data_IF_736349225439
#
_entry.id   IF_736349225439
#
_cell.length_a   1.000
_cell.length_b   1.000
_cell.length_c   1.000
_cell.angle_alpha   90.00
_cell.angle_beta   90.00
_cell.angle_gamma   90.00
#
_symmetry.space_group_name_H-M   'P 1'
#
loop_
_entity.id
_entity.type
_entity.pdbx_description
1 polymer ?
#
# COMPACT_ATOMS: atom_id res chain seq x y z
N UNK A 1 -25.93 -34.63 42.48
CA UNK A 1 -26.94 -35.00 44.20
C UNK A 1 -27.07 -33.74 44.81
N UNK A 2 -28.00 -33.24 45.35
CA UNK A 2 -28.45 -32.01 45.41
C UNK A 2 -29.27 -31.39 44.22
N UNK A 3 -30.08 -31.73 44.21
CA UNK A 3 -31.83 -31.20 45.21
C UNK A 3 -31.77 -29.94 44.92
N UNK A 4 -32.90 -29.51 44.81
CA UNK A 4 -33.70 -28.41 43.91
C UNK A 4 -34.11 -27.31 45.24
N UNK A 5 -33.49 -26.40 45.40
CA UNK A 5 -34.12 -25.37 46.21
C UNK A 5 -35.61 -24.40 45.96
N UNK A 6 -36.60 -25.21 46.48
CA UNK A 6 -37.94 -24.66 46.30
C UNK A 6 -38.17 -23.25 46.12
N UNK A 7 -38.60 -22.95 45.49
CA UNK A 7 -38.70 -21.26 44.89
C UNK A 7 -39.88 -20.45 45.73
N UNK A 8 -40.27 -21.40 46.62
CA UNK A 8 -41.32 -21.04 47.69
C UNK A 8 -40.18 -20.61 49.07
N UNK A 9 -39.37 -21.07 49.19
CA UNK A 9 -37.95 -20.52 50.07
C UNK A 9 -37.21 -19.21 50.08
N UNK A 10 -37.58 -18.76 48.77
CA UNK A 10 -37.52 -17.21 48.42
C UNK A 10 -37.97 -15.94 49.44
N UNK A 11 -39.54 -16.66 49.33
CA UNK A 11 -40.54 -15.43 50.05
C UNK A 11 -40.27 -15.31 51.57
N UNK A 12 -39.38 -15.85 52.20
CA UNK A 12 -39.04 -15.57 53.52
C UNK A 12 -37.42 -14.98 53.56
N UNK A 13 -37.05 -14.51 52.46
CA UNK A 13 -36.16 -13.20 52.89
C UNK A 13 -37.00 -12.14 53.20
N UNK A 14 -36.51 -11.55 54.36
CA UNK A 14 -37.08 -9.95 54.38
C UNK A 14 -36.86 -8.86 53.40
N UNK A 15 -38.00 -7.83 52.79
CA UNK A 15 -38.40 -7.15 51.87
C UNK A 15 -37.15 -6.14 52.13
N UNK A 16 -35.90 -6.31 51.82
CA UNK A 16 -34.92 -4.90 52.54
C UNK A 16 -35.47 -4.02 51.69
N UNK A 17 -35.94 -3.86 50.43
CA UNK A 17 -36.08 -2.63 49.99
C UNK A 17 -37.63 -3.23 49.01
N UNK A 18 -38.39 -2.67 49.79
CA UNK A 18 -39.58 -2.03 48.75
C UNK A 18 -39.21 -1.05 48.10
N UNK A 19 -39.45 -0.57 46.59
CA UNK A 19 -39.40 0.41 45.58
C UNK A 19 -40.63 0.45 44.74
N UNK A 20 -41.22 1.36 45.65
CA UNK A 20 -42.38 2.21 45.36
C UNK A 20 -42.47 3.42 44.14
N UNK A 21 -42.13 2.52 42.95
CA UNK A 21 -42.15 3.63 41.67
C UNK A 21 -43.48 4.71 41.78
N UNK A 22 -44.43 5.02 42.62
CA UNK A 22 -45.68 5.45 42.34
C UNK A 22 -44.93 6.81 43.50
N UNK A 23 -44.65 6.85 44.31
CA UNK A 23 -43.91 7.75 44.91
C UNK A 23 -42.86 8.40 44.77
N UNK A 24 -41.63 7.87 43.96
CA UNK A 24 -40.27 8.29 43.63
C UNK A 24 -40.86 9.45 42.14
N UNK A 25 -41.82 9.65 41.74
CA UNK A 25 -41.68 11.13 40.77
C UNK A 25 -43.10 12.06 41.43
N UNK A 26 -43.59 11.23 42.37
CA UNK A 26 -44.79 12.44 42.60
C UNK A 26 -43.93 13.46 43.48
N UNK A 27 -44.32 14.76 43.67
CA UNK A 27 -43.24 15.94 44.20
C UNK A 27 -43.50 16.31 45.67
N UNK A 28 -45.06 15.21 45.94
CA UNK A 28 -45.84 16.00 47.60
C UNK A 28 -45.79 14.66 48.08
N UNK A 29 -44.95 14.05 48.14
CA UNK A 29 -44.63 12.34 49.06
C UNK A 29 -43.51 12.44 49.68
N UNK A 30 -43.28 12.47 50.70
CA UNK A 30 -41.80 13.25 51.34
C UNK A 30 -40.99 11.55 51.69
N UNK A 31 -41.37 10.90 51.27
CA UNK A 31 -40.75 9.20 51.90
C UNK A 31 -39.41 8.95 51.11
N UNK A 32 -38.68 9.84 50.19
CA UNK A 32 -37.50 9.85 49.93
C UNK A 32 -36.41 11.24 49.74
N UNK A 33 -35.58 11.15 50.44
CA UNK A 33 -34.53 12.22 50.32
C UNK A 33 -34.17 12.65 49.09
N UNK A 34 -34.36 13.86 48.77
CA UNK A 34 -33.90 14.87 47.98
C UNK A 34 -32.51 14.46 47.01
N UNK A 35 -31.63 14.13 47.82
CA UNK A 35 -30.21 13.29 47.53
C UNK A 35 -30.63 12.46 46.70
N UNK A 36 -31.31 10.94 47.11
CA UNK A 36 -31.52 9.70 46.57
C UNK A 36 -32.12 10.39 45.15
N UNK A 37 -33.24 10.79 45.53
CA UNK A 37 -33.90 11.15 43.74
C UNK A 37 -32.93 11.77 43.01
N UNK A 38 -31.87 12.50 43.26
CA UNK A 38 -30.74 12.97 42.63
C UNK A 38 -29.67 12.53 41.82
N UNK A 39 -29.63 10.92 42.53
CA UNK A 39 -28.33 10.17 42.34
C UNK A 39 -29.10 8.80 41.41
N UNK A 40 -30.41 8.77 41.74
CA UNK A 40 -31.21 8.14 40.96
C UNK A 40 -31.51 8.73 39.54
N UNK A 41 -31.66 9.52 39.15
CA UNK A 41 -32.08 10.25 38.39
C UNK A 41 -30.72 11.12 37.31
N UNK A 42 -29.70 11.05 38.41
CA UNK A 42 -28.52 10.94 37.02
C UNK A 42 -27.69 9.45 36.68
N UNK A 43 -28.38 8.53 37.44
CA UNK A 43 -27.66 6.95 37.15
C UNK A 43 -28.97 7.09 35.98
N UNK A 44 -30.12 7.79 35.87
CA UNK A 44 -31.00 7.32 34.77
C UNK A 44 -30.63 8.50 33.49
N UNK A 45 -30.25 9.70 33.50
CA UNK A 45 -29.96 10.64 32.88
C UNK A 45 -28.25 10.48 32.34
N UNK A 46 -27.74 10.17 32.76
CA UNK A 46 -26.35 10.01 32.09
C UNK A 46 -26.12 8.89 31.34
N UNK A 47 -26.47 7.92 31.40
CA UNK A 47 -26.46 6.55 30.15
C UNK A 47 -27.31 7.15 29.03
N UNK A 48 -28.39 7.37 29.51
CA UNK A 48 -29.57 8.12 28.32
C UNK A 48 -29.16 8.77 27.67
N UNK A 49 -28.22 10.06 27.57
CA UNK A 49 -27.30 10.68 27.04
C UNK A 49 -25.95 10.55 26.25
N UNK A 50 -25.37 9.23 27.28
CA UNK A 50 -24.19 9.07 26.82
C UNK A 50 -24.84 7.79 25.54
N UNK A 51 -26.10 7.01 25.48
CA UNK A 51 -26.41 6.76 24.55
C UNK A 51 -27.28 7.21 23.68
N UNK A 52 -27.58 8.45 23.33
CA UNK A 52 -27.67 9.10 22.46
C UNK A 52 -27.03 9.97 21.94
N UNK A 53 -25.70 10.29 22.35
CA UNK A 53 -24.75 10.63 21.96
C UNK A 53 -24.08 9.33 20.99
N UNK A 54 -23.54 8.41 21.55
CA UNK A 54 -23.00 7.18 20.38
C UNK A 54 -24.63 6.53 19.43
N UNK A 55 -25.75 6.50 19.65
CA UNK A 55 -26.46 6.62 18.66
C UNK A 55 -26.45 7.46 17.26
N UNK A 56 -25.99 9.05 18.22
CA UNK A 56 -26.04 10.02 17.13
C UNK A 56 -24.47 9.76 16.10
N UNK A 57 -23.33 9.15 16.70
CA UNK A 57 -22.57 8.86 16.55
C UNK A 57 -22.35 7.41 15.21
N UNK A 58 -23.87 6.49 15.60
CA UNK A 58 -24.04 5.34 14.89
C UNK A 58 -24.21 5.65 13.72
N UNK A 59 -25.56 6.89 13.62
CA UNK A 59 -26.51 7.10 12.61
C UNK A 59 -26.08 8.18 12.05
N UNK A 60 -25.12 8.87 12.17
CA UNK A 60 -24.33 10.04 11.44
C UNK A 60 -23.94 9.41 10.21
N UNK A 61 -24.23 9.49 8.98
CA UNK A 61 -24.31 8.89 8.04
C UNK A 61 -22.32 8.74 7.97
N UNK A 62 -21.78 7.44 7.96
CA UNK A 62 -20.36 7.35 7.31
C UNK A 62 -19.52 8.10 6.02
N UNK A 63 -20.96 9.05 5.28
CA UNK A 63 -20.49 8.94 4.16
C UNK A 63 -21.14 10.34 3.23
N UNK A 64 -20.55 11.23 4.03
CA UNK A 64 -19.89 12.39 3.70
C UNK A 64 -19.01 12.25 2.33
N UNK A 65 -19.79 11.51 1.30
CA UNK A 65 -18.22 11.72 -0.35
C UNK A 65 -17.20 10.77 -0.12
N UNK A 66 -17.42 10.15 0.84
CA UNK A 66 -15.88 9.37 1.11
C UNK A 66 -16.28 7.97 -0.11
N UNK A 67 -17.37 7.70 -0.10
CA UNK A 67 -17.46 6.20 -1.09
C UNK A 67 -17.84 7.10 -2.41
N UNK A 68 -17.66 7.36 -3.67
CA UNK A 68 -18.06 7.78 -4.89
C UNK A 68 -18.84 7.47 -5.33
N UNK A 69 -19.90 8.73 -5.20
CA UNK A 69 -21.84 8.51 -6.07
C UNK A 69 -21.41 8.09 -7.38
N UNK A 70 -21.97 6.80 -6.93
CA UNK A 70 -22.42 5.49 -7.82
C UNK A 70 -23.03 6.01 -9.32
N UNK A 71 -22.29 6.66 -9.98
CA UNK A 71 -22.89 7.78 -11.15
C UNK A 71 -21.84 7.25 -12.28
N UNK A 72 -21.32 7.12 -13.22
CA UNK A 72 -20.76 7.09 -14.42
C UNK A 72 -20.58 8.64 -14.71
N UNK A 73 -19.19 9.22 -14.98
CA UNK A 73 -18.87 10.49 -15.22
C UNK A 73 -19.74 10.71 -16.37
N UNK A 74 -20.32 11.44 -16.85
CA UNK A 74 -20.45 12.40 -18.34
C UNK A 74 -19.43 12.73 -18.93
N UNK A 75 -19.38 12.45 -20.39
CA UNK A 75 -18.00 12.86 -20.79
C UNK A 75 -17.61 14.49 -20.79
N UNK A 76 -18.98 15.56 -20.73
CA UNK A 76 -18.20 16.64 -20.16
C UNK A 76 -17.58 16.85 -19.00
N UNK A 77 -17.92 16.35 -17.97
CA UNK A 77 -17.19 15.90 -16.98
C UNK A 77 -16.13 15.49 -17.03
N UNK A 78 -15.73 14.48 -17.60
CA UNK A 78 -14.56 13.95 -17.89
C UNK A 78 -13.16 15.09 -18.64
N UNK A 79 -14.36 15.55 -19.72
CA UNK A 79 -13.22 16.44 -20.28
C UNK A 79 -12.98 18.22 -19.51
N UNK A 80 -13.53 18.26 -18.52
CA UNK A 80 -13.45 19.01 -17.46
C UNK A 80 -11.73 18.40 -16.65
N UNK A 81 -12.06 17.46 -16.06
CA UNK A 81 -11.22 17.13 -14.96
C UNK A 81 -9.90 16.64 -15.85
N UNK A 82 -9.77 15.97 -16.73
CA UNK A 82 -8.20 15.42 -17.20
C UNK A 82 -8.30 16.03 -18.37
N UNK A 83 -6.75 15.79 -18.78
CA UNK A 83 -5.94 16.59 -20.07
C UNK A 83 -6.22 16.02 -21.37
N UNK A 84 -6.91 16.57 -22.00
CA UNK A 84 -6.67 16.36 -23.39
C UNK A 84 -5.47 16.13 -24.24
N UNK A 85 -4.88 14.84 -24.74
CA UNK A 85 -4.38 14.77 -25.73
C UNK A 85 -4.14 14.40 -27.10
N UNK A 86 -3.25 14.59 -28.03
CA UNK A 86 -3.68 14.31 -29.72
C UNK A 86 -3.54 12.78 -29.45
N UNK A 87 -4.51 12.40 -30.85
CA UNK A 87 -4.77 10.49 -30.81
C UNK A 87 -3.75 9.72 -31.16
N UNK A 88 -2.78 10.67 -31.83
CA UNK A 88 -1.70 10.02 -32.53
C UNK A 88 -0.51 10.98 -32.87
N UNK A 89 0.59 10.34 -33.24
CA UNK A 89 2.12 10.55 -33.63
C UNK A 89 2.55 11.81 -33.61
N UNK A 90 2.15 12.88 -32.63
CA UNK A 90 2.54 14.16 -32.04
C UNK A 90 2.97 14.13 -30.86
N UNK A 91 4.15 14.78 -30.57
CA UNK A 91 4.41 15.04 -29.27
C UNK A 91 3.48 16.16 -27.96
N UNK A 92 3.42 16.56 -27.02
CA UNK A 92 2.05 16.89 -26.28
C UNK A 92 2.68 17.66 -25.43
N UNK A 93 2.57 18.90 -25.31
CA UNK A 93 3.22 19.71 -24.02
C UNK A 93 2.67 19.03 -22.25
N UNK A 94 3.71 18.87 -21.55
CA UNK A 94 3.48 18.44 -20.50
C UNK A 94 3.88 17.12 -19.99
N UNK A 95 3.60 16.76 -18.86
CA UNK A 95 3.14 15.19 -18.67
C UNK A 95 2.29 14.12 -19.17
N UNK A 96 2.72 13.26 -19.46
CA UNK A 96 2.21 12.07 -20.05
C UNK A 96 1.36 11.43 -18.61
N UNK A 97 0.21 10.17 -18.81
CA UNK A 97 -0.51 9.64 -17.63
C UNK A 97 -1.20 8.57 -18.56
N UNK A 98 -2.14 8.00 -17.49
CA UNK A 98 -2.78 6.75 -17.87
C UNK A 98 -4.44 7.35 -18.49
N UNK A 99 -4.34 6.08 -19.60
CA UNK A 99 -5.60 6.75 -20.20
C UNK A 99 -6.33 6.34 -19.48
N UNK A 100 -7.73 7.85 -19.68
CA UNK A 100 -9.12 7.33 -18.88
C UNK A 100 -10.03 6.98 -19.96
N UNK A 101 -10.04 7.69 -20.67
CA UNK A 101 -10.70 7.76 -22.23
C UNK A 101 -10.33 8.46 -23.53
N UNK A 102 -11.07 7.69 -24.47
CA UNK A 102 -10.35 8.00 -25.60
C UNK A 102 -11.98 8.69 -26.41
N UNK A 103 -11.93 9.83 -26.86
CA UNK A 103 -13.10 10.16 -27.83
C UNK A 103 -12.59 10.97 -28.94
N UNK A 104 -13.59 10.68 -30.06
CA UNK A 104 -12.86 10.73 -31.48
C UNK A 104 -11.66 11.15 -31.77
N UNK A 105 -10.80 11.98 -31.70
CA UNK A 105 -9.35 12.03 -32.05
C UNK A 105 -8.12 12.56 -30.74
N UNK A 106 -8.73 12.03 -28.95
CA UNK A 106 -8.02 12.76 -28.45
C UNK A 106 -8.15 11.75 -27.27
N UNK A 107 -6.92 11.57 -26.55
CA UNK A 107 -7.32 10.98 -25.38
C UNK A 107 -7.30 11.95 -24.28
N UNK A 108 -7.78 11.50 -22.88
CA UNK A 108 -8.34 11.79 -21.55
C UNK A 108 -7.09 11.01 -20.86
N UNK A 109 -6.26 11.96 -19.87
CA UNK A 109 -5.18 11.10 -19.28
C UNK A 109 -5.43 11.51 -17.96
N UNK A 110 -4.99 10.79 -16.93
CA UNK A 110 -4.80 11.15 -15.78
C UNK A 110 -3.29 11.08 -15.64
N UNK A 111 -3.14 12.53 -15.32
CA UNK A 111 -1.38 13.09 -14.68
C UNK A 111 -0.89 13.25 -13.44
N UNK A 112 -1.88 12.85 -12.34
CA UNK A 112 -2.03 13.15 -10.89
C UNK A 112 -1.45 11.81 -10.40
N UNK A 113 -0.15 12.24 -9.36
CA UNK A 113 1.02 11.13 -8.75
C UNK A 113 -0.38 10.37 -8.06
N UNK A 114 -1.24 9.56 -8.56
CA UNK A 114 -1.83 8.50 -8.19
C UNK A 114 -1.75 6.96 -8.42
N UNK A 115 -1.73 6.26 -7.27
CA UNK A 115 -1.62 5.05 -7.93
C UNK A 115 -2.61 4.22 -8.72
N UNK A 116 -2.61 3.63 -9.76
CA UNK A 116 -3.98 3.00 -10.60
C UNK A 116 -4.00 1.30 -10.47
N UNK A 117 -4.79 1.13 -10.41
CA UNK A 117 -4.95 -0.86 -10.87
C UNK A 117 -5.82 -0.80 -11.57
N UNK A 118 -5.61 -1.65 -12.72
CA UNK A 118 -6.43 -1.91 -13.76
C UNK A 118 -7.05 -3.60 -13.66
N UNK A 119 -8.28 -3.77 -13.55
CA UNK A 119 -8.60 -4.80 -13.38
C UNK A 119 -9.62 -5.56 -14.41
N UNK A 120 -8.94 -6.78 -15.13
CA UNK A 120 -9.89 -7.59 -15.98
C UNK A 120 -9.19 -8.84 -16.54
N UNK A 121 -10.35 -9.72 -16.75
CA UNK A 121 -9.37 -11.50 -16.94
C UNK A 121 -8.28 -11.04 -18.21
N UNK A 122 -8.15 -12.85 -18.02
CA UNK A 122 -7.11 -13.10 -19.43
C UNK A 122 -7.98 -12.33 -20.88
N UNK A 123 -7.50 -12.50 -21.23
CA UNK A 123 -7.47 -11.70 -22.86
C UNK A 123 -8.75 -10.46 -23.05
N UNK A 124 -8.66 -9.94 -22.03
CA UNK A 124 -9.42 -8.72 -22.02
C UNK A 124 -8.92 -7.45 -22.85
N UNK A 125 -7.55 -7.29 -22.80
CA UNK A 125 -6.95 -6.14 -24.08
C UNK A 125 -6.26 -5.60 -23.02
N UNK A 126 -6.03 -5.75 -21.38
CA UNK A 126 -5.44 -4.62 -20.44
C UNK A 126 -3.87 -4.31 -20.94
N UNK A 127 -3.24 -4.95 -21.55
CA UNK A 127 -1.97 -5.10 -21.88
C UNK A 127 -1.92 -4.05 -23.33
N UNK A 128 -3.05 -4.36 -24.50
CA UNK A 128 -3.10 -3.48 -25.21
C UNK A 128 -3.68 -1.88 -24.99
N UNK A 129 -4.91 -1.95 -24.57
CA UNK A 129 -5.53 -0.90 -24.13
C UNK A 129 -4.52 0.25 -23.50
N UNK A 130 -4.35 -0.30 -22.02
CA UNK A 130 -4.22 0.70 -21.15
C UNK A 130 -2.16 0.53 -20.91
N UNK A 131 -1.85 -0.50 -21.06
CA UNK A 131 -0.28 -0.97 -20.50
C UNK A 131 0.31 0.53 -21.94
N UNK A 132 0.30 -0.11 -23.17
CA UNK A 132 1.31 0.38 -24.07
C UNK A 132 0.47 1.67 -24.13
N UNK A 133 -1.02 1.94 -24.72
CA UNK A 133 -1.10 3.16 -24.59
C UNK A 133 -0.49 4.27 -23.55
N UNK A 134 0.03 3.66 -22.20
CA UNK A 134 0.35 4.68 -21.04
C UNK A 134 1.51 4.98 -21.78
N UNK A 135 2.46 3.69 -22.45
CA UNK A 135 3.91 3.42 -22.25
C UNK A 135 3.89 4.69 -23.52
N UNK A 136 2.81 4.49 -24.60
CA UNK A 136 3.01 5.64 -25.74
C UNK A 136 2.70 7.10 -25.04
N UNK A 137 1.57 6.97 -24.09
CA UNK A 137 1.14 9.04 -23.60
C UNK A 137 2.38 9.11 -22.62
N UNK A 138 3.28 8.56 -22.31
CA UNK A 138 4.50 8.91 -21.17
C UNK A 138 5.31 9.70 -22.08
N UNK A 139 5.60 8.44 -23.23
CA UNK A 139 6.96 8.89 -23.86
C UNK A 139 6.65 10.16 -25.18
N UNK A 140 5.28 10.17 -25.48
CA UNK A 140 5.03 11.50 -26.16
C UNK A 140 5.13 12.60 -25.59
N UNK A 141 4.83 12.91 -24.11
CA UNK A 141 5.29 14.07 -23.61
C UNK A 141 6.36 14.73 -23.75
N UNK A 142 6.38 15.95 -23.93
CA UNK A 142 7.69 16.70 -24.18
C UNK A 142 8.18 17.00 -22.53
N UNK A 143 7.29 16.18 -21.36
CA UNK A 143 8.50 15.85 -19.83
C UNK A 143 8.13 14.39 -20.15
N UNK A 144 9.27 13.88 -20.73
CA UNK A 144 9.12 12.48 -20.51
C UNK A 144 9.47 11.74 -18.96
N UNK A 145 9.20 10.90 -18.48
CA UNK A 145 9.00 9.89 -17.77
C UNK A 145 9.99 8.43 -17.99
N UNK A 146 10.67 8.60 -16.65
CA UNK A 146 11.63 7.26 -16.82
C UNK A 146 10.26 6.15 -16.09
N UNK A 147 10.47 5.21 -17.17
CA UNK A 147 9.39 4.18 -17.07
C UNK A 147 10.07 2.82 -16.56
N UNK A 148 9.47 1.92 -15.78
CA UNK A 148 10.12 0.22 -15.28
C UNK A 148 9.10 -0.26 -15.29
N UNK A 149 8.93 -1.34 -16.69
CA UNK A 149 7.76 -1.98 -17.19
C UNK A 149 8.00 -3.48 -16.71
N UNK A 150 7.20 -4.28 -15.75
CA UNK A 150 7.24 -5.58 -15.98
C UNK A 150 6.13 -6.14 -16.84
N UNK A 151 7.56 -6.97 -17.49
CA UNK A 151 6.96 -7.40 -18.99
C UNK A 151 7.41 -9.13 -19.02
N UNK A 152 6.39 -10.07 -18.36
CA UNK A 152 6.67 -11.71 -18.01
C UNK A 152 6.77 -12.26 -19.31
N UNK A 153 5.95 -11.68 -20.20
CA UNK A 153 5.94 -12.17 -22.10
C UNK A 153 6.48 -11.63 -22.97
N UNK A 154 7.47 -10.39 -22.32
CA UNK A 154 8.38 -10.13 -23.31
C UNK A 154 7.48 -9.22 -24.82
N UNK A 155 6.15 -9.12 -24.61
CA UNK A 155 5.31 -8.74 -25.34
C UNK A 155 5.05 -7.03 -25.45
N UNK A 156 5.68 -6.76 -24.58
CA UNK A 156 5.65 -5.20 -24.53
C UNK A 156 6.99 -4.72 -24.50
N UNK A 157 7.79 -5.05 -24.14
CA UNK A 157 9.20 -4.77 -24.75
C UNK A 157 9.29 -4.34 -26.28
N UNK A 158 8.87 -6.04 -26.82
CA UNK A 158 8.61 -6.02 -28.45
C UNK A 158 8.56 -4.87 -28.99
N UNK A 159 6.71 -4.31 -28.50
CA UNK A 159 6.18 -3.30 -29.02
C UNK A 159 6.00 -2.14 -29.06
N UNK A 160 7.38 -1.87 -28.00
CA UNK A 160 7.28 -0.49 -27.47
C UNK A 160 8.95 0.06 -28.02
N UNK A 161 9.81 -1.08 -28.07
CA UNK A 161 11.31 -0.47 -28.16
C UNK A 161 11.33 0.24 -29.01
N UNK A 162 11.35 -0.31 -30.26
CA UNK A 162 11.72 1.07 -31.33
C UNK A 162 11.85 2.23 -31.40
N UNK A 163 9.95 2.31 -31.04
CA UNK A 163 9.08 3.69 -30.90
C UNK A 163 10.00 4.91 -29.66
N UNK A 164 10.28 3.95 -28.41
CA UNK A 164 11.15 4.40 -27.26
C UNK A 164 12.40 4.99 -27.65
N UNK A 165 12.82 4.13 -28.29
CA UNK A 165 14.85 4.78 -28.53
C UNK A 165 14.97 5.48 -29.82
N UNK A 166 13.24 5.60 -30.69
CA UNK A 166 13.12 6.78 -31.63
C UNK A 166 12.91 8.22 -31.05
N UNK A 167 12.32 7.80 -29.58
CA UNK A 167 11.99 9.01 -29.21
C UNK A 167 13.23 9.28 -28.00
N UNK A 168 14.25 9.17 -28.14
CA UNK A 168 15.61 9.41 -27.13
C UNK A 168 15.59 8.79 -25.66
N UNK A 169 14.74 7.31 -25.33
CA UNK A 169 14.58 6.67 -24.27
C UNK A 169 15.90 5.82 -24.68
N UNK A 170 16.85 5.61 -23.68
CA UNK A 170 17.60 4.53 -23.53
C UNK A 170 16.91 3.25 -23.05
N UNK A 171 16.92 2.36 -23.44
CA UNK A 171 15.92 1.27 -23.09
C UNK A 171 16.58 -0.37 -23.05
N UNK A 172 16.64 -0.74 -22.14
CA UNK A 172 16.57 -1.79 -21.25
C UNK A 172 16.09 -3.28 -21.10
N UNK A 173 16.27 -4.03 -21.69
CA UNK A 173 15.66 -5.40 -20.38
C UNK A 173 16.38 -6.05 -19.76
N UNK A 174 15.93 -6.26 -18.38
CA UNK A 174 16.54 -7.24 -17.67
C UNK A 174 15.85 -8.82 -17.60
N UNK A 175 16.66 -9.42 -18.22
CA UNK A 175 16.08 -10.67 -18.78
C UNK A 175 16.88 -11.82 -17.90
N UNK A 176 15.93 -12.56 -17.07
CA UNK A 176 16.69 -13.55 -16.36
C UNK A 176 16.82 -14.65 -17.11
N UNK A 177 15.78 -14.82 -17.83
CA UNK A 177 15.48 -16.45 -18.66
C UNK A 177 16.50 -16.37 -19.72
N UNK A 178 17.00 -15.17 -20.41
CA UNK A 178 18.01 -15.27 -21.68
C UNK A 178 18.73 -14.51 -21.66
N UNK A 179 19.91 -14.42 -20.86
CA UNK A 179 21.14 -13.45 -20.33
C UNK A 179 21.59 -12.61 -21.65
N UNK A 180 21.57 -13.14 -22.69
CA UNK A 180 22.21 -12.86 -23.98
C UNK A 180 21.25 -11.16 -24.29
N UNK A 181 19.88 -11.52 -24.12
CA UNK A 181 18.93 -10.53 -24.17
C UNK A 181 18.85 -9.92 -22.92
N UNK A 182 19.21 -9.56 -22.22
CA UNK A 182 19.35 -8.96 -20.97
C UNK A 182 20.46 -8.02 -20.97
N UNK A 183 20.26 -6.58 -20.01
CA UNK A 183 21.12 -5.74 -19.70
C UNK A 183 22.23 -6.38 -18.70
N UNK A 184 23.42 -6.14 -18.95
CA UNK A 184 24.37 -6.48 -17.63
C UNK A 184 23.73 -5.62 -16.32
N UNK A 185 23.64 -6.17 -14.90
CA UNK A 185 23.79 -5.28 -13.64
C UNK A 185 24.15 -6.26 -12.36
N UNK A 186 24.75 -5.24 -11.85
CA UNK A 186 25.53 -5.42 -10.36
C UNK A 186 24.54 -5.11 -9.31
N UNK A 187 24.26 -5.99 -8.73
CA UNK A 187 22.71 -5.30 -7.86
C UNK A 187 23.51 -4.92 -6.35
N UNK A 188 24.90 -4.89 -6.04
CA UNK A 188 25.74 -4.68 -5.05
C UNK A 188 26.21 -3.01 -5.75
N UNK A 189 26.60 -2.78 -6.86
CA UNK A 189 26.83 -1.40 -7.78
C UNK A 189 26.35 0.15 -7.00
N UNK A 190 25.06 0.07 -6.12
CA UNK A 190 24.45 1.10 -5.30
C UNK A 190 25.26 1.25 -3.93
N UNK A 191 25.84 0.18 -3.01
CA UNK A 191 26.01 -0.39 -2.39
C UNK A 191 27.46 0.51 -2.14
N UNK A 192 28.32 -0.21 -3.10
CA UNK A 192 29.63 0.21 -3.84
C UNK A 192 29.81 2.10 -3.53
N UNK A 193 29.03 2.20 -4.47
CA UNK A 193 28.50 4.04 -4.85
C UNK A 193 28.40 4.46 -3.58
N UNK A 194 27.83 3.81 -2.46
CA UNK A 194 28.12 5.34 -1.28
C UNK A 194 29.31 4.43 -0.23
N UNK A 195 29.31 3.23 -0.28
CA UNK A 195 30.59 3.43 0.78
C UNK A 195 32.06 3.92 0.39
N UNK A 196 31.99 3.81 -1.25
CA UNK A 196 33.45 4.78 -1.60
C UNK A 196 33.21 6.69 -1.48
N UNK A 197 31.74 6.79 -1.15
CA UNK A 197 31.57 8.25 -0.81
C UNK A 197 31.71 8.21 0.90
N UNK A 198 32.31 7.06 1.60
CA UNK A 198 32.48 7.16 2.99
C UNK A 198 31.01 7.32 3.76
N UNK A 199 29.83 7.01 2.88
CA UNK A 199 28.51 7.06 3.56
C UNK A 199 28.28 6.04 3.91
N UNK A 200 28.67 5.34 5.05
CA UNK A 200 28.59 3.71 5.29
C UNK A 200 27.77 3.71 6.17
N UNK A 201 26.76 4.55 6.14
CA UNK A 201 25.60 4.32 7.12
C UNK A 201 24.64 3.80 5.93
N UNK A 202 24.81 4.58 4.87
CA UNK A 202 23.67 4.54 3.51
C UNK A 202 24.10 3.01 2.86
N UNK A 203 25.24 2.64 2.86
CA UNK A 203 25.53 1.39 2.44
C UNK A 203 25.50 0.46 3.09
N UNK A 204 25.28 0.15 4.61
CA UNK A 204 24.63 -0.72 5.30
C UNK A 204 23.37 -0.82 5.16
N UNK A 205 22.46 0.38 5.15
CA UNK A 205 21.04 0.46 5.00
C UNK A 205 20.63 -0.37 3.96
N UNK A 206 21.56 -0.01 2.58
CA UNK A 206 21.43 -0.74 1.23
C UNK A 206 21.96 -1.98 1.32
N UNK A 207 22.75 -2.66 1.80
CA UNK A 207 22.84 -3.94 2.15
C UNK A 207 22.44 -4.78 3.17
N UNK A 208 21.92 -3.96 4.11
CA UNK A 208 20.33 -4.75 5.04
C UNK A 208 19.10 -5.39 3.79
N UNK A 209 18.88 -3.96 3.47
CA UNK A 209 17.78 -3.89 2.34
C UNK A 209 18.15 -5.25 1.12
N UNK A 210 18.82 -4.96 0.56
CA UNK A 210 19.03 -6.09 -0.77
C UNK A 210 18.77 -7.75 -0.30
N UNK A 211 19.81 -7.81 0.83
CA UNK A 211 20.28 -9.08 1.38
C UNK A 211 18.41 -9.23 2.20
N UNK A 212 17.82 -8.47 2.99
CA UNK A 212 16.49 -9.03 3.34
C UNK A 212 15.39 -9.07 1.68
N UNK A 213 15.56 -8.70 0.41
CA UNK A 213 14.80 -9.34 -0.56
C UNK A 213 14.82 -10.27 -1.06
N UNK A 214 16.22 -11.01 -0.44
CA UNK A 214 16.88 -12.26 -1.05
C UNK A 214 16.05 -13.34 0.19
N UNK A 215 16.34 -13.06 1.49
CA UNK A 215 16.21 -14.38 2.65
C UNK A 215 14.40 -13.51 3.40
N UNK A 216 14.31 -12.51 3.47
CA UNK A 216 12.79 -12.02 4.13
C UNK A 216 11.41 -13.26 3.47
N UNK A 217 10.90 -14.10 4.16
CA UNK A 217 10.00 -15.11 4.04
C UNK A 217 8.87 -14.56 5.44
N UNK A 218 7.73 -13.82 4.90
CA UNK A 218 6.78 -13.80 6.06
C UNK A 218 6.14 -14.93 6.56
N UNK A 219 6.03 -16.08 6.22
CA UNK A 219 5.89 -17.22 6.00
C UNK A 219 7.07 -18.08 6.92
N UNK A 220 7.72 -17.97 7.22
CA UNK A 220 9.44 -18.81 7.60
C UNK A 220 9.54 -19.71 9.16
N UNK A 221 7.98 -18.99 10.04
CA UNK A 221 7.82 -20.04 11.18
C UNK A 221 9.75 -20.11 11.63
N UNK A 222 9.47 -21.17 11.84
CA UNK A 222 11.11 -21.80 12.62
C UNK A 222 11.81 -21.52 11.32
N UNK A 223 11.89 -20.98 9.83
CA UNK A 223 13.05 -21.30 9.50
C UNK A 223 13.39 -19.37 9.40
N UNK A 224 12.65 -18.89 10.11
CA UNK A 224 12.99 -17.59 10.08
C UNK A 224 14.72 -17.28 10.80
N UNK A 225 14.75 -18.22 11.62
CA UNK A 225 15.92 -18.37 12.73
C UNK A 225 17.24 -18.71 11.48
N UNK A 226 16.98 -19.38 10.30
CA UNK A 226 17.72 -19.93 9.32
C UNK A 226 18.42 -18.40 8.22
N UNK A 227 17.17 -18.06 7.72
CA UNK A 227 17.11 -17.14 7.09
C UNK A 227 17.40 -15.63 7.53
N UNK A 228 17.11 -15.37 8.98
CA UNK A 228 17.97 -14.04 9.38
C UNK A 228 19.76 -14.50 9.42
N UNK A 229 20.34 -15.79 9.72
CA UNK A 229 21.41 -16.27 9.96
C UNK A 229 21.86 -16.16 8.45
N UNK A 230 21.46 -16.85 7.78
CA UNK A 230 21.98 -16.85 6.19
C UNK A 230 22.12 -15.01 5.84
N UNK A 231 21.37 -14.25 6.05
CA UNK A 231 21.05 -12.76 5.57
C UNK A 231 22.47 -12.29 6.36
N UNK A 232 22.49 -12.30 8.11
CA UNK A 232 23.59 -11.87 8.12
C UNK A 232 25.01 -12.24 7.71
N UNK A 233 25.15 -13.39 7.02
CA UNK A 233 26.43 -14.44 6.99
C UNK A 233 26.80 -13.22 5.42
N UNK A 234 25.51 -13.34 4.57
CA UNK A 234 26.21 -12.77 3.49
C UNK A 234 26.26 -11.23 2.93
N UNK A 235 25.58 -10.31 4.64
CA UNK A 235 26.09 -8.92 4.79
C UNK A 235 27.48 -8.69 5.27
N UNK A 236 28.19 -10.08 5.95
CA UNK A 236 29.42 -9.72 6.63
C UNK A 236 30.09 -10.18 5.31
N UNK A 237 30.10 -11.17 4.68
CA UNK A 237 30.68 -11.46 3.19
C UNK A 237 30.75 -9.81 2.31
N UNK A 238 30.08 -9.62 2.32
CA UNK A 238 29.53 -8.19 1.08
C UNK A 238 30.45 -6.84 1.80
N UNK A 239 30.66 -6.84 3.48
CA UNK A 239 31.67 -5.86 4.05
C UNK A 239 32.76 -6.14 3.55
N UNK A 240 33.05 -7.51 3.81
CA UNK A 240 34.41 -8.13 3.78
C UNK A 240 34.74 -7.79 2.17
N UNK A 241 33.73 -7.92 1.43
CA UNK A 241 34.77 -7.68 -0.13
C UNK A 241 34.40 -6.02 0.12
N UNK A 242 33.87 -5.33 0.44
CA UNK A 242 33.79 -3.53 0.50
C UNK A 242 35.72 -3.22 1.08
N UNK A 243 35.55 -4.25 2.21
CA UNK A 243 37.00 -3.47 2.69
C UNK A 243 38.16 -4.28 1.90
N UNK A 244 37.88 -5.21 1.41
CA UNK A 244 39.21 -5.95 0.53
C UNK A 244 38.74 -4.87 -0.60
N UNK A 245 38.49 -4.67 -1.64
CA UNK A 245 38.40 -3.93 -2.64
C UNK A 245 38.70 -2.32 -1.84
N UNK A 246 38.48 -1.55 -0.49
CA UNK A 246 38.93 -0.50 0.02
C UNK A 246 40.85 -0.75 -0.20
N UNK A 247 41.12 -2.12 0.26
CA UNK A 247 42.50 -2.12 0.19
C UNK A 247 43.06 -2.51 -1.02
N UNK A 248 42.79 -2.77 -1.94
CA UNK A 248 42.96 -3.21 -3.37
C UNK A 248 42.84 -1.85 -4.22
N UNK A 249 41.95 -1.21 -4.17
CA UNK A 249 41.65 0.07 -5.14
C UNK A 249 41.06 -0.62 -6.01
N UNK A 250 39.97 -1.82 -6.22
CA UNK A 250 39.80 -2.73 -6.66
C UNK A 250 38.21 -3.40 -6.94
N UNK A 251 37.09 -2.45 -7.25
CA UNK A 251 35.82 -2.82 -6.42
C UNK A 251 35.16 -3.47 -7.84
N UNK A 252 35.91 -3.51 -8.89
CA UNK A 252 35.38 -4.48 -10.12
C UNK A 252 35.05 -6.21 -9.59
N UNK A 253 35.59 -6.38 -8.58
CA UNK A 253 35.40 -7.70 -8.20
C UNK A 253 34.11 -7.90 -7.10
N UNK A 254 33.27 -6.56 -6.87
CA UNK A 254 32.36 -6.46 -5.66
C UNK A 254 31.39 -7.14 -6.57
N UNK A 255 30.62 -8.09 -6.81
CA UNK A 255 29.77 -9.28 -7.28
C UNK A 255 29.07 -9.98 -6.99
N UNK A 256 27.84 -10.45 -7.25
CA UNK A 256 27.12 -11.89 -6.23
C UNK A 256 27.95 -12.92 -6.85
N UNK A 257 28.69 -13.02 -7.91
CA UNK A 257 29.85 -14.31 -8.26
C UNK A 257 30.85 -14.44 -7.06
N UNK A 258 30.92 -13.16 -7.10
CA UNK A 258 32.69 -13.48 -6.16
C UNK A 258 32.11 -13.51 -4.57
N UNK A 259 30.57 -13.23 -3.72
CA UNK A 259 30.37 -13.77 -3.09
C UNK A 259 30.70 -15.14 -2.68
N UNK A 260 29.59 -15.93 -4.27
CA UNK A 260 29.33 -17.14 -3.91
C UNK A 260 30.77 -17.85 -3.97
N UNK A 261 31.50 -17.04 -5.03
CA UNK A 261 33.27 -17.87 -4.63
C UNK A 261 33.80 -17.63 -2.94
N UNK A 262 33.68 -16.84 -2.50
CA UNK A 262 34.32 -16.92 -1.02
C UNK A 262 33.07 -17.80 -0.40
N UNK A 263 32.46 -18.03 -0.43
CA UNK A 263 31.93 -19.45 0.10
C UNK A 263 31.82 -20.73 -0.46
N UNK A 264 32.74 -21.48 -1.37
CA UNK A 264 32.88 -22.16 -1.74
C UNK A 264 34.22 -22.70 -1.53
#
# INVERSE_FOLDING_TARGET
>A
NLQGVNIFQLQEMPQLFHFDSTGFWNPLTPTTSLGTRLVVSTICVVPAVLMGLKMDMWFRPLADGQKGDNRLKTLKEIQQIYPQIPESKGSFPGYGGIPITHYKKYWYIQTDTVNTCIVGTSRSGKGQIEVLATIDNLSRAERQSSMVVNDPKTELYVASKDELEARGYDVYAFNITDPLQSMSDNPLALIVKYWKRGDIDTATQLTNTFTNTIYYDANASDNKYFNENAQKAVNALIFALLEQADQTGDYSKLTPNNLVELLS
#
